data_IF_514730669772
#
_entry.id   IF_514730669772
#
_cell.length_a   1.000
_cell.length_b   1.000
_cell.length_c   1.000
_cell.angle_alpha   90.00
_cell.angle_beta   90.00
_cell.angle_gamma   90.00
#
_symmetry.space_group_name_H-M   'P 1'
#
loop_
_entity.id
_entity.type
_entity.pdbx_description
1 polymer ?
#
# COMPACT_ATOMS: atom_id res chain seq x y z
N UNK A 1 32.13 -36.26 10.50
CA UNK A 1 32.44 -34.64 10.54
C UNK A 1 33.64 -34.51 8.99
N UNK A 2 35.30 -34.67 9.33
CA UNK A 2 36.30 -34.36 7.77
C UNK A 2 35.81 -35.20 7.19
N UNK A 3 34.98 -36.21 7.03
CA UNK A 3 34.58 -37.26 5.59
C UNK A 3 33.52 -36.95 4.82
N UNK A 4 32.44 -35.80 5.41
CA UNK A 4 31.23 -35.83 4.85
C UNK A 4 31.85 -34.21 4.15
N UNK A 5 32.67 -33.02 4.63
CA UNK A 5 33.43 -31.91 4.67
C UNK A 5 33.59 -32.41 3.12
N UNK A 6 34.83 -33.74 3.07
CA UNK A 6 36.34 -33.81 2.32
C UNK A 6 34.79 -34.11 0.86
N UNK A 7 33.84 -34.79 1.26
CA UNK A 7 32.63 -35.24 0.27
C UNK A 7 31.88 -34.57 -0.31
N UNK A 8 31.60 -33.73 0.05
CA UNK A 8 31.18 -31.73 -0.07
C UNK A 8 31.80 -30.90 -1.28
N UNK A 9 33.06 -31.52 -0.78
CA UNK A 9 33.92 -30.62 -1.61
C UNK A 9 34.43 -31.69 -2.78
N UNK A 10 34.10 -33.01 -3.29
CA UNK A 10 34.19 -33.75 -4.27
C UNK A 10 32.81 -33.81 -5.13
N UNK A 11 31.86 -33.16 -4.59
CA UNK A 11 30.30 -33.24 -5.40
C UNK A 11 29.41 -34.34 -5.21
N UNK A 12 30.41 -34.96 -3.88
CA UNK A 12 29.60 -36.69 -3.86
C UNK A 12 28.34 -36.46 -2.73
N UNK A 13 27.12 -35.89 -2.70
CA UNK A 13 26.36 -34.99 -2.07
C UNK A 13 25.34 -36.09 -1.50
N UNK A 14 25.18 -37.04 -2.33
CA UNK A 14 24.32 -38.50 -1.80
C UNK A 14 25.05 -39.04 -0.66
N UNK A 15 26.45 -39.29 -0.48
CA UNK A 15 27.26 -39.59 0.23
C UNK A 15 27.24 -39.18 1.82
N UNK A 16 27.28 -37.57 1.32
CA UNK A 16 28.05 -36.94 2.09
C UNK A 16 26.46 -36.52 3.10
N UNK A 17 25.21 -36.78 2.50
CA UNK A 17 23.74 -36.68 3.14
C UNK A 17 23.94 -37.78 4.25
N UNK A 18 24.29 -38.83 3.64
CA UNK A 18 23.80 -40.40 4.06
C UNK A 18 24.70 -40.39 5.46
N UNK A 19 25.96 -39.99 5.45
CA UNK A 19 27.16 -39.34 6.58
C UNK A 19 26.29 -38.79 7.68
N UNK A 20 25.59 -37.58 7.39
CA UNK A 20 25.17 -36.30 8.30
C UNK A 20 24.34 -36.83 8.62
N UNK A 21 23.12 -38.41 7.90
CA UNK A 21 22.14 -38.65 8.73
C UNK A 21 22.55 -39.80 9.65
N UNK A 22 23.35 -40.67 9.28
CA UNK A 22 23.91 -41.55 10.56
C UNK A 22 24.63 -40.84 11.35
N UNK A 23 25.26 -39.79 11.50
CA UNK A 23 25.79 -39.08 12.29
C UNK A 23 24.52 -38.49 13.46
N UNK A 24 23.55 -38.40 13.06
CA UNK A 24 22.59 -37.50 13.63
C UNK A 24 22.14 -36.20 13.32
N UNK A 25 22.83 -35.76 12.73
CA UNK A 25 22.80 -34.45 12.03
C UNK A 25 21.93 -34.08 10.55
N UNK A 26 20.56 -34.20 10.18
CA UNK A 26 20.22 -34.33 8.98
C UNK A 26 19.77 -32.67 8.56
N UNK A 27 20.05 -31.94 9.72
CA UNK A 27 19.78 -30.26 9.40
C UNK A 27 21.10 -29.90 8.37
N UNK A 28 22.49 -30.76 9.04
CA UNK A 28 23.88 -29.96 7.51
C UNK A 28 23.76 -30.82 6.57
N UNK A 29 22.79 -32.36 6.29
CA UNK A 29 22.35 -32.20 4.92
C UNK A 29 22.20 -31.81 3.91
N UNK A 30 20.95 -31.51 4.64
CA UNK A 30 19.86 -30.27 4.55
C UNK A 30 20.29 -28.81 3.92
N UNK A 31 21.09 -28.48 5.00
CA UNK A 31 21.62 -27.46 4.19
C UNK A 31 22.99 -27.30 3.50
N UNK A 32 23.32 -28.38 3.14
CA UNK A 32 24.61 -29.00 1.87
C UNK A 32 23.49 -28.37 0.81
N UNK A 33 22.78 -29.41 0.84
CA UNK A 33 21.69 -29.81 -0.48
C UNK A 33 21.10 -28.31 -0.85
N UNK A 34 20.98 -27.19 0.28
CA UNK A 34 20.27 -26.14 -0.74
C UNK A 34 21.53 -25.19 -0.80
N UNK A 35 22.58 -25.59 -0.24
CA UNK A 35 24.03 -24.38 -0.71
C UNK A 35 24.28 -25.08 -2.34
N UNK A 36 23.77 -25.88 -2.44
CA UNK A 36 23.99 -26.64 -4.32
C UNK A 36 22.75 -26.43 -5.16
N UNK A 37 21.95 -25.70 -4.48
CA UNK A 37 20.35 -25.53 -4.93
C UNK A 37 20.25 -26.70 -5.64
N UNK A 38 20.47 -27.67 -5.09
CA UNK A 38 19.63 -29.34 -4.97
C UNK A 38 18.04 -29.54 -4.35
N UNK A 39 17.26 -28.21 -3.91
CA UNK A 39 15.87 -28.38 -3.52
C UNK A 39 15.29 -29.66 -3.44
N UNK A 40 15.47 -30.61 -4.20
CA UNK A 40 14.51 -32.06 -4.55
C UNK A 40 14.74 -32.85 -3.35
N UNK A 41 16.01 -32.56 -3.07
CA UNK A 41 17.01 -33.58 -2.45
C UNK A 41 16.75 -32.75 -0.83
N UNK A 42 17.41 -31.61 -0.89
CA UNK A 42 17.12 -30.93 0.15
C UNK A 42 15.37 -30.77 0.68
N UNK A 43 13.97 -31.24 -0.06
CA UNK A 43 12.87 -31.07 0.63
C UNK A 43 13.11 -32.72 1.24
N UNK A 44 13.16 -33.57 0.14
CA UNK A 44 13.50 -35.20 0.61
C UNK A 44 14.12 -35.19 2.14
N UNK A 45 14.74 -34.92 2.51
CA UNK A 45 15.66 -35.22 3.57
C UNK A 45 14.92 -34.47 4.46
N UNK A 46 14.62 -33.27 4.25
CA UNK A 46 13.45 -32.25 5.31
C UNK A 46 12.65 -33.09 5.56
N UNK A 47 11.75 -33.63 4.90
CA UNK A 47 10.24 -34.10 5.06
C UNK A 47 10.86 -35.39 5.68
N UNK A 48 11.56 -36.13 5.38
CA UNK A 48 12.17 -37.71 6.14
C UNK A 48 12.49 -37.59 7.54
N UNK A 49 13.22 -36.80 7.80
CA UNK A 49 14.35 -36.67 8.92
C UNK A 49 14.29 -35.33 9.77
N UNK A 50 14.05 -34.21 9.12
CA UNK A 50 13.98 -33.00 9.81
C UNK A 50 12.35 -31.89 9.51
N UNK A 51 11.46 -32.63 9.63
CA UNK A 51 10.03 -31.93 9.06
C UNK A 51 10.09 -30.58 9.77
N UNK A 52 10.23 -30.04 10.85
CA UNK A 52 10.47 -28.80 11.49
C UNK A 52 11.64 -27.60 10.77
N UNK A 53 12.58 -28.16 9.60
CA UNK A 53 13.84 -27.30 8.97
C UNK A 53 12.97 -27.42 7.40
N UNK A 54 12.25 -27.89 7.03
CA UNK A 54 11.09 -28.16 5.78
C UNK A 54 10.50 -26.27 5.37
N UNK A 55 10.34 -25.94 6.08
CA UNK A 55 9.60 -24.30 5.84
C UNK A 55 10.93 -23.64 5.61
N UNK A 56 12.56 -23.88 6.05
CA UNK A 56 13.30 -22.89 6.19
C UNK A 56 13.77 -23.29 4.81
N UNK A 57 13.64 -24.44 4.08
CA UNK A 57 14.00 -24.80 2.80
C UNK A 57 13.21 -24.21 1.64
N UNK A 58 12.14 -24.18 1.76
CA UNK A 58 11.08 -23.32 0.72
C UNK A 58 11.35 -21.95 0.76
N UNK A 59 11.51 -20.90 2.04
CA UNK A 59 12.19 -19.57 1.89
C UNK A 59 13.85 -19.33 1.55
N UNK A 60 14.58 -20.77 1.49
CA UNK A 60 15.64 -20.15 1.14
C UNK A 60 15.45 -20.40 -0.74
N UNK A 61 14.44 -21.54 -0.78
CA UNK A 61 14.01 -21.81 -2.46
C UNK A 61 13.65 -20.19 -3.03
N UNK A 62 12.37 -19.86 -2.12
CA UNK A 62 11.99 -18.49 -2.74
C UNK A 62 13.16 -17.17 -3.08
N UNK A 63 13.91 -17.47 -1.98
CA UNK A 63 14.67 -16.46 -2.03
C UNK A 63 15.76 -16.36 -3.54
N UNK A 64 16.31 -17.69 -3.55
CA UNK A 64 16.74 -18.54 -4.90
C UNK A 64 16.06 -17.71 -5.94
N UNK A 65 14.63 -18.47 -6.16
CA UNK A 65 13.85 -17.89 -7.10
C UNK A 65 13.45 -15.97 -7.35
N UNK A 66 12.97 -15.58 -6.35
CA UNK A 66 13.19 -13.84 -6.12
C UNK A 66 14.20 -13.24 -6.91
N UNK A 67 15.75 -13.61 -6.56
CA UNK A 67 16.65 -13.55 -6.98
C UNK A 67 16.96 -13.72 -8.76
N UNK A 68 16.02 -14.69 -9.41
CA UNK A 68 15.92 -15.18 -10.66
C UNK A 68 14.91 -14.66 -11.05
N UNK A 69 14.73 -13.40 -10.85
CA UNK A 69 13.19 -12.75 -11.25
C UNK A 69 11.87 -13.78 -11.41
N UNK A 70 11.98 -15.04 -10.84
CA UNK A 70 10.48 -15.76 -10.55
C UNK A 70 9.58 -15.93 -9.56
N UNK A 71 8.73 -14.62 -9.68
CA UNK A 71 8.22 -14.70 -8.65
C UNK A 71 6.94 -15.42 -8.42
N UNK A 72 6.35 -16.42 -9.64
CA UNK A 72 5.50 -17.44 -9.88
C UNK A 72 5.93 -18.37 -8.21
N UNK A 73 7.23 -18.94 -9.00
CA UNK A 73 7.80 -19.93 -7.90
C UNK A 73 8.19 -19.43 -7.02
N UNK A 74 8.76 -18.27 -6.22
CA UNK A 74 9.00 -17.58 -5.49
C UNK A 74 7.57 -17.72 -4.36
N UNK A 75 6.70 -17.19 -4.67
CA UNK A 75 5.50 -17.01 -4.13
C UNK A 75 4.56 -18.88 -3.56
N UNK A 76 4.73 -19.80 -5.08
CA UNK A 76 4.49 -21.17 -4.15
C UNK A 76 5.24 -21.74 -3.33
N UNK A 77 7.00 -21.48 -3.22
CA UNK A 77 7.40 -21.66 -2.29
C UNK A 77 6.94 -20.95 -1.32
N UNK A 78 7.09 -19.55 -0.69
CA UNK A 78 6.55 -19.57 0.15
C UNK A 78 5.33 -19.78 1.00
N UNK A 79 4.33 -20.04 0.15
CA UNK A 79 2.32 -20.42 0.39
C UNK A 79 3.09 -22.02 0.95
N UNK A 80 4.01 -22.71 0.13
CA UNK A 80 4.20 -23.88 1.01
C UNK A 80 4.93 -24.19 2.47
N UNK A 81 5.72 -22.62 2.45
CA UNK A 81 6.36 -22.76 4.00
C UNK A 81 5.42 -21.67 4.65
N UNK A 82 3.87 -21.79 4.31
CA UNK A 82 2.53 -21.44 5.57
C UNK A 82 3.78 -19.91 5.72
N UNK A 83 4.10 -19.02 4.64
CA UNK A 83 4.72 -17.43 4.97
C UNK A 83 4.31 -16.83 4.07
N UNK A 84 3.25 -16.45 3.94
CA UNK A 84 2.30 -15.53 2.78
C UNK A 84 3.17 -14.22 3.34
N UNK A 85 3.45 -13.68 4.33
CA UNK A 85 3.90 -13.12 5.10
C UNK A 85 5.11 -12.05 4.08
N UNK A 86 5.83 -13.16 4.05
CA UNK A 86 7.09 -12.52 2.98
C UNK A 86 7.11 -12.25 1.60
N UNK A 87 6.25 -12.69 0.88
CA UNK A 87 5.84 -12.89 -0.65
C UNK A 87 4.48 -11.13 -0.57
N UNK A 88 4.42 -11.30 0.31
CA UNK A 88 2.74 -9.83 0.55
C UNK A 88 3.83 -9.00 1.03
N UNK A 89 5.11 -8.69 1.49
CA UNK A 89 5.61 -7.23 1.89
C UNK A 89 6.73 -7.27 0.52
N UNK A 90 6.87 -8.13 0.22
CA UNK A 90 8.01 -8.43 -1.47
C UNK A 90 7.10 -7.60 -2.51
N UNK A 91 5.76 -7.73 -2.16
CA UNK A 91 5.04 -7.30 -3.53
C UNK A 91 4.62 -5.68 -3.32
N UNK A 92 4.24 -5.32 -1.65
CA UNK A 92 4.54 -4.02 -1.20
C UNK A 92 5.32 -3.06 -2.05
N UNK A 93 6.85 -3.44 -1.50
CA UNK A 93 7.92 -3.02 -1.34
C UNK A 93 7.99 -3.11 -3.44
N UNK A 94 8.15 -3.67 -4.09
CA UNK A 94 7.86 -3.30 -5.55
C UNK A 94 7.06 -3.00 -6.01
N UNK A 95 5.71 -2.57 -5.29
CA UNK A 95 5.15 -1.33 -5.72
C UNK A 95 3.73 -2.44 -6.74
N UNK A 96 3.62 -3.93 -6.53
CA UNK A 96 3.29 -5.04 -7.14
C UNK A 96 1.69 -5.02 -6.43
N UNK A 97 1.09 -4.10 -6.25
CA UNK A 97 -0.33 -3.89 -5.61
C UNK A 97 -1.65 -4.75 -5.82
N UNK A 98 -1.71 -5.11 -6.69
CA UNK A 98 -2.84 -6.41 -7.56
C UNK A 98 -2.16 -7.50 -6.99
N UNK A 99 -1.18 -8.29 -7.43
CA UNK A 99 -0.84 -9.33 -6.57
C UNK A 99 -0.42 -9.46 -4.86
N UNK A 100 -0.13 -7.89 -4.33
CA UNK A 100 -0.57 -8.13 -3.07
C UNK A 100 -1.78 -8.04 -2.61
N UNK A 101 -2.24 -7.55 -3.05
CA UNK A 101 -4.31 -7.46 -2.49
C UNK A 101 -5.06 -8.92 -3.03
N UNK A 102 -4.40 -9.64 -3.62
CA UNK A 102 -4.56 -11.29 -4.31
C UNK A 102 -4.23 -11.94 -2.99
N UNK A 103 -3.03 -12.05 -2.69
CA UNK A 103 -2.32 -12.68 -1.63
C UNK A 103 -3.31 -12.30 -0.56
N UNK A 104 -3.50 -11.45 -0.08
CA UNK A 104 -3.85 -10.73 1.45
C UNK A 104 -5.70 -11.40 1.24
N UNK A 105 -6.01 -11.35 0.32
CA UNK A 105 -7.47 -11.57 0.11
C UNK A 105 -7.66 -13.45 0.24
N UNK A 106 -6.63 -14.25 0.08
CA UNK A 106 -6.54 -15.81 0.08
C UNK A 106 -6.02 -15.89 1.09
N UNK A 107 -4.86 -15.74 1.48
CA UNK A 107 -4.65 -16.21 3.18
C UNK A 107 -3.78 -15.02 4.08
N UNK A 108 -4.35 -13.31 4.12
CA UNK A 108 -4.17 -12.76 5.42
C UNK A 108 -5.68 -12.11 5.34
N UNK A 109 -6.70 -12.53 5.67
CA UNK A 109 -8.02 -11.61 4.88
C UNK A 109 -7.98 -10.61 6.23
N UNK A 110 -7.21 -10.73 7.58
CA UNK A 110 -7.51 -9.96 8.55
C UNK A 110 -6.48 -8.64 8.22
N UNK A 111 -5.71 -8.77 7.32
CA UNK A 111 -4.43 -7.29 6.73
C UNK A 111 -5.36 -7.11 5.59
N UNK A 112 -6.33 -7.50 4.99
CA UNK A 112 -7.00 -7.09 3.34
C UNK A 112 -7.30 -5.71 3.84
N UNK A 113 -8.25 -5.16 4.26
CA UNK A 113 -8.25 -3.91 4.65
C UNK A 113 -7.08 -2.59 5.17
N UNK A 114 -6.16 -2.86 6.26
CA UNK A 114 -5.07 -2.30 5.94
C UNK A 114 -4.23 -1.66 4.75
N UNK A 115 -3.86 -3.08 4.05
CA UNK A 115 -3.04 -3.19 2.61
C UNK A 115 -4.44 -2.70 1.67
N UNK A 116 -5.22 -2.41 1.81
CA UNK A 116 -6.54 -1.72 0.32
C UNK A 116 -6.46 -0.03 0.89
N UNK A 117 -6.25 0.67 2.38
CA UNK A 117 -6.03 1.83 2.71
C UNK A 117 -4.41 1.98 2.31
N UNK A 118 -3.96 1.54 2.13
CA UNK A 118 -1.95 1.67 1.92
C UNK A 118 -1.82 2.00 0.06
N UNK A 119 -2.57 0.99 -0.51
CA UNK A 119 -2.78 1.20 -1.71
C UNK A 119 -3.43 2.58 -2.07
N UNK A 120 -4.21 2.52 -1.49
CA UNK A 120 -5.23 3.86 -1.84
C UNK A 120 -4.58 5.15 -1.24
N UNK A 121 -3.87 4.97 -0.38
CA UNK A 121 -2.94 6.11 -0.34
C UNK A 121 -1.95 6.45 -0.81
N UNK A 122 -1.01 5.09 -1.48
CA UNK A 122 -0.03 5.15 -2.65
C UNK A 122 -0.70 5.65 -4.22
N UNK A 123 -1.68 5.08 -4.32
CA UNK A 123 -2.49 6.21 -5.59
C UNK A 123 -2.80 7.65 -5.57
N UNK A 124 -3.28 7.76 -4.37
CA UNK A 124 -2.89 9.33 -3.92
C UNK A 124 -1.92 9.77 -4.31
N UNK A 125 -1.08 9.66 -3.71
CA UNK A 125 0.22 10.16 -3.91
C UNK A 125 1.42 9.86 -5.13
N UNK A 126 0.60 8.91 -5.64
CA UNK A 126 1.41 8.80 -7.11
C UNK A 126 1.25 10.06 -8.09
N UNK A 127 0.94 11.28 -7.62
CA UNK A 127 1.44 12.69 -8.41
C UNK A 127 0.19 12.82 -9.35
N UNK A 128 0.28 12.00 -10.42
CA UNK A 128 -0.43 12.44 -11.54
C UNK A 128 -1.72 11.46 -11.86
N UNK A 129 -2.06 10.42 -11.19
CA UNK A 129 -3.18 9.23 -11.48
C UNK A 129 -3.75 9.51 -10.26
N UNK A 130 -3.04 9.46 -9.27
CA UNK A 130 -4.29 9.50 -7.62
C UNK A 130 -5.00 10.88 -7.74
N UNK A 131 -4.38 12.43 -8.11
CA UNK A 131 -4.71 13.51 -8.59
C UNK A 131 -6.16 13.73 -9.66
N UNK A 132 -5.46 13.08 -10.48
CA UNK A 132 -7.07 13.14 -12.06
C UNK A 132 -8.02 11.76 -11.35
N UNK A 133 -7.56 10.87 -10.49
CA UNK A 133 -8.28 10.36 -9.95
C UNK A 133 -9.84 11.21 -8.88
N UNK A 134 -8.82 11.52 -8.09
CA UNK A 134 -9.67 12.57 -7.24
C UNK A 134 -10.69 13.59 -7.53
N UNK A 135 -10.36 14.27 -8.60
CA UNK A 135 -10.73 14.96 -9.84
C UNK A 135 -11.72 14.60 -10.31
N UNK A 136 -11.67 13.60 -10.81
CA UNK A 136 -12.45 12.63 -11.67
C UNK A 136 -13.91 12.38 -10.28
N UNK A 137 -13.45 11.92 -9.25
CA UNK A 137 -14.57 11.42 -8.26
C UNK A 137 -14.93 12.76 -7.99
N UNK A 138 -14.61 13.64 -7.62
CA UNK A 138 -15.05 15.10 -7.75
C UNK A 138 -16.55 15.28 -8.72
N UNK A 139 -15.94 15.16 -9.81
CA UNK A 139 -17.14 15.38 -10.64
C UNK A 139 -18.03 14.52 -10.96
N UNK A 140 -17.74 13.10 -10.93
CA UNK A 140 -18.87 11.97 -10.54
C UNK A 140 -19.81 12.35 -9.28
N UNK A 141 -19.74 13.35 -8.59
CA UNK A 141 -20.29 13.23 -7.06
C UNK A 141 -20.84 14.90 -7.55
N UNK A 142 -20.52 15.66 -8.17
CA UNK A 142 -21.24 16.86 -8.71
C UNK A 142 -22.10 16.33 -9.70
N UNK A 143 -22.06 15.40 -10.52
CA UNK A 143 -23.39 14.47 -11.25
C UNK A 143 -24.40 13.71 -10.87
N UNK A 144 -23.82 13.25 -9.56
CA UNK A 144 -24.97 12.52 -8.29
C UNK A 144 -25.53 13.69 -7.49
N UNK A 145 -25.34 15.34 -7.94
CA UNK A 145 -25.44 16.56 -6.82
C UNK A 145 -25.44 16.12 -5.11
N UNK A 146 -23.72 15.59 -5.01
CA UNK A 146 -23.59 15.05 -3.86
C UNK A 146 -22.65 15.83 -3.05
N UNK A 147 -22.93 17.17 -3.29
CA UNK A 147 -22.07 18.11 -3.21
C UNK A 147 -21.04 18.04 -2.14
N UNK A 148 -21.46 17.64 -0.61
CA UNK A 148 -20.73 17.56 0.19
C UNK A 148 -19.70 16.49 0.00
N UNK A 149 -19.62 15.47 -0.51
CA UNK A 149 -19.00 14.74 -1.06
C UNK A 149 -17.63 15.21 -2.46
N UNK A 150 -18.35 15.92 -2.99
CA UNK A 150 -17.71 16.59 -4.32
C UNK A 150 -16.53 17.34 -3.83
N UNK A 151 -16.98 18.31 -2.66
CA UNK A 151 -15.88 19.20 -1.74
C UNK A 151 -14.93 18.17 -1.02
N UNK A 152 -15.29 17.12 -0.36
CA UNK A 152 -14.31 16.72 0.22
C UNK A 152 -13.37 16.17 -0.52
N UNK A 153 -14.10 15.42 -1.67
CA UNK A 153 -12.94 14.76 -2.79
C UNK A 153 -12.04 15.75 -3.38
N UNK A 154 -12.25 17.23 -3.34
CA UNK A 154 -11.25 18.12 -4.25
C UNK A 154 -10.52 18.62 -2.90
N UNK A 155 -10.95 18.38 -1.55
CA UNK A 155 -9.82 18.87 -0.71
C UNK A 155 -8.96 17.98 -0.19
N UNK A 156 -8.69 16.92 -0.69
CA UNK A 156 -7.93 15.69 -0.97
C UNK A 156 -6.79 16.65 -1.99
N UNK A 157 -7.22 17.02 -2.64
CA UNK A 157 -6.01 17.75 -3.43
C UNK A 157 -5.20 18.93 -3.06
N UNK A 158 -4.23 18.46 -2.66
CA UNK A 158 -3.62 19.57 -1.61
C UNK A 158 -1.99 19.01 -2.08
N UNK A 159 -1.08 19.68 -1.23
CA UNK A 159 0.31 19.98 -1.42
C UNK A 159 0.75 18.72 -1.26
N UNK A 160 0.46 18.17 -0.26
CA UNK A 160 0.98 16.33 0.26
C UNK A 160 0.16 15.36 -1.46
N UNK A 161 -0.87 15.85 -2.11
CA UNK A 161 -1.13 15.17 -2.95
C UNK A 161 -0.56 15.44 -4.19
N UNK A 162 0.26 16.56 -5.26
CA UNK A 162 0.33 17.00 -5.92
C UNK A 162 1.44 17.81 -5.47
N UNK A 163 2.58 18.29 -6.35
CA UNK A 163 3.55 19.47 -6.70
C UNK A 163 2.81 20.28 -7.44
N UNK A 164 2.05 20.19 -8.32
CA UNK A 164 1.21 21.01 -9.04
C UNK A 164 0.37 22.06 -8.11
N UNK A 165 1.09 23.43 -8.05
CA UNK A 165 0.01 24.33 -7.26
C UNK A 165 -1.23 24.87 -8.40
N UNK A 166 -1.04 25.15 -9.46
CA UNK A 166 -2.59 25.56 -10.75
C UNK A 166 -3.39 24.23 -10.28
N UNK A 167 -3.15 22.61 -10.15
CA UNK A 167 -4.22 22.11 -10.24
C UNK A 167 -4.82 22.23 -8.71
N UNK A 168 -4.34 21.97 -7.50
CA UNK A 168 -4.50 22.26 -6.20
C UNK A 168 -5.26 23.79 -6.07
N UNK A 169 -4.87 24.79 -6.32
CA UNK A 169 -5.46 25.95 -6.24
C UNK A 169 -6.98 26.03 -7.26
N UNK A 170 -6.77 25.56 -8.49
CA UNK A 170 -8.23 24.91 -9.46
C UNK A 170 -9.21 24.09 -8.33
N UNK A 171 -8.61 22.97 -8.18
CA UNK A 171 -9.63 22.43 -6.70
C UNK A 171 -10.22 22.85 -5.71
N UNK A 172 -9.07 23.68 -4.99
CA UNK A 172 -9.53 24.71 -3.33
C UNK A 172 -10.60 25.37 -4.21
N UNK A 173 -10.70 26.21 -5.30
CA UNK A 173 -11.66 27.28 -6.21
C UNK A 173 -12.99 26.40 -6.18
N UNK A 174 -12.98 25.65 -6.55
CA UNK A 174 -13.94 24.85 -7.31
C UNK A 174 -14.89 23.59 -6.30
N UNK A 175 -14.04 23.20 -4.82
CA UNK A 175 -14.60 23.09 -3.74
C UNK A 175 -15.41 24.31 -2.81
N UNK A 176 -14.79 25.87 -2.97
CA UNK A 176 -14.94 26.96 -2.71
C UNK A 176 -16.28 27.18 -3.22
N UNK A 177 -16.58 27.40 -3.77
CA UNK A 177 -17.98 27.78 -4.96
C UNK A 177 -18.79 26.42 -5.06
N UNK A 178 -18.47 25.13 -4.64
CA UNK A 178 -19.89 24.23 -4.84
C UNK A 178 -20.32 24.67 -3.04
N UNK A 179 -18.76 25.19 -1.87
CA UNK A 179 -20.09 24.86 -0.72
C UNK A 179 -20.86 26.02 -0.71
N UNK A 180 -20.03 27.05 -1.02
CA UNK A 180 -21.01 28.32 -1.33
C UNK A 180 -22.35 28.13 -1.98
N UNK A 181 -22.43 27.53 -3.00
CA UNK A 181 -23.60 27.80 -3.62
C UNK A 181 -24.55 26.26 -3.40
N UNK A 182 -23.95 25.55 -2.43
CA UNK A 182 -24.55 23.91 -2.34
C UNK A 182 -24.93 24.29 -0.95
N UNK A 183 -24.07 24.41 -0.27
CA UNK A 183 -23.97 23.87 1.47
C UNK A 183 -23.81 24.91 2.48
N UNK A 184 -23.59 25.71 2.20
CA UNK A 184 -23.77 27.15 2.93
C UNK A 184 -24.70 27.70 4.02
N UNK A 185 -26.18 27.09 3.72
CA UNK A 185 -26.85 26.67 4.47
C UNK A 185 -28.07 25.16 4.96
N UNK A 186 -26.71 24.36 4.78
CA UNK A 186 -27.19 22.86 4.78
C UNK A 186 -26.04 22.00 5.20
N UNK A 187 -25.08 22.27 5.15
CA UNK A 187 -23.41 21.44 5.85
C UNK A 187 -22.92 22.60 6.71
N UNK A 188 -22.96 23.16 7.88
CA UNK A 188 -22.17 23.74 8.40
C UNK A 188 -20.77 23.71 8.23
N UNK A 189 -20.30 21.85 8.86
CA UNK A 189 -19.09 21.22 9.14
C UNK A 189 -18.19 21.83 8.11
N UNK A 190 -18.35 21.13 6.88
CA UNK A 190 -18.27 21.37 5.72
C UNK A 190 -17.51 22.59 5.33
N UNK A 191 -18.27 23.49 5.89
CA UNK A 191 -17.83 24.86 5.26
C UNK A 191 -17.01 25.54 6.42
N UNK A 192 -17.33 25.09 7.44
CA UNK A 192 -15.80 25.64 8.67
C UNK A 192 -14.73 24.96 8.02
N UNK A 193 -14.49 23.52 7.79
CA UNK A 193 -13.98 23.03 7.79
C UNK A 193 -12.95 23.50 6.58
N UNK A 194 -13.67 23.86 5.20
CA UNK A 194 -13.33 24.81 4.35
C UNK A 194 -12.31 26.02 4.86
N UNK A 195 -13.11 26.66 5.40
CA UNK A 195 -12.45 27.84 5.54
C UNK A 195 -11.63 27.73 6.52
N UNK A 196 -11.14 27.27 8.01
CA UNK A 196 -9.86 26.88 8.28
C UNK A 196 -9.01 26.76 7.38
N UNK A 197 -9.04 25.46 6.24
CA UNK A 197 -7.83 25.32 5.51
C UNK A 197 -8.13 26.54 4.69
N UNK A 198 -8.83 27.60 3.85
CA UNK A 198 -8.55 28.57 3.29
C UNK A 198 -7.65 29.48 4.23
N UNK A 199 -7.95 29.66 5.62
CA UNK A 199 -7.52 30.46 6.11
C UNK A 199 -5.68 29.92 6.57
N UNK A 200 -5.43 28.37 6.21
CA UNK A 200 -4.14 28.26 6.64
C UNK A 200 -3.35 28.53 5.29
N UNK A 201 -3.88 28.31 4.19
CA UNK A 201 -2.88 28.42 2.82
C UNK A 201 -3.42 30.11 2.16
N UNK A 202 -4.10 30.55 3.29
CA UNK A 202 -4.72 32.29 2.55
C UNK A 202 -3.24 32.64 2.12
N UNK A 203 -2.30 32.53 2.86
CA UNK A 203 -1.11 33.18 2.26
C UNK A 203 -0.61 33.48 1.04
N UNK A 204 -0.66 32.30 0.28
CA UNK A 204 -0.62 31.48 -0.88
C UNK A 204 -1.79 31.87 -2.02
N UNK A 205 -2.98 31.90 -1.75
CA UNK A 205 -3.98 31.97 -2.63
C UNK A 205 -4.36 33.41 -2.73
N UNK A 206 -4.12 34.28 -1.69
CA UNK A 206 -4.25 35.74 -1.71
C UNK A 206 -3.08 36.07 -2.98
N UNK A 207 -2.26 35.85 -3.07
CA UNK A 207 -1.62 36.50 -4.81
C UNK A 207 -2.42 36.23 -5.38
N UNK A 208 -3.06 35.04 -5.85
CA UNK A 208 -3.61 34.85 -7.08
C UNK A 208 -5.29 34.89 -7.52
N UNK A 209 -6.08 35.08 -6.51
CA UNK A 209 -7.43 35.21 -6.52
C UNK A 209 -8.33 36.27 -5.87
N UNK A 210 -8.57 37.23 -6.29
CA UNK A 210 -9.85 38.11 -5.48
C UNK A 210 -10.97 37.56 -5.03
N UNK A 211 -10.96 36.19 -5.78
CA UNK A 211 -12.33 35.09 -5.49
C UNK A 211 -12.30 34.90 -3.84
N UNK A 212 -11.16 34.88 -3.67
CA UNK A 212 -11.04 33.98 -2.39
C UNK A 212 -11.53 34.56 -1.15
N UNK A 213 -11.28 35.86 -1.02
CA UNK A 213 -11.63 36.81 -0.44
C UNK A 213 -13.20 37.23 0.02
N UNK A 214 -13.34 37.14 -1.17
CA UNK A 214 -15.09 37.46 -1.20
C UNK A 214 -15.71 36.37 -0.51
N UNK A 215 -14.76 34.98 -0.87
CA UNK A 215 -15.55 33.74 0.05
C UNK A 215 -15.51 33.56 1.46
N UNK A 216 -14.44 33.73 1.63
CA UNK A 216 -14.25 34.04 3.17
C UNK A 216 -14.83 35.08 3.79
N UNK A 217 -15.14 36.04 3.42
CA UNK A 217 -16.11 37.30 4.02
C UNK A 217 -17.49 36.94 3.60
N UNK A 218 -17.88 36.22 2.60
CA UNK A 218 -19.18 35.53 2.85
C UNK A 218 -19.22 34.48 3.93
N UNK A 219 -18.17 33.59 4.25
CA UNK A 219 -18.47 33.21 5.30
C UNK A 219 -18.62 33.09 6.78
N UNK A 220 -17.52 34.29 6.77
CA UNK A 220 -17.92 34.99 8.20
C UNK A 220 -19.03 36.18 8.11
N UNK A 221 -19.95 36.19 7.07
CA UNK A 221 -20.97 37.22 7.25
C UNK A 221 -21.94 36.19 7.49
N UNK A 222 -21.60 34.41 7.49
CA UNK A 222 -22.80 34.16 7.84
C UNK A 222 -22.81 34.07 9.38
N UNK A 223 -21.69 34.18 10.06
CA UNK A 223 -21.81 34.08 11.79
C UNK A 223 -22.48 35.34 12.41
N UNK A 224 -22.86 36.75 11.16
CA UNK A 224 -23.42 37.98 11.98
C UNK A 224 -24.71 38.25 11.10
N UNK A 225 -25.54 36.82 10.60
CA UNK A 225 -26.66 37.15 10.28
C UNK A 225 -27.69 36.36 11.04
N UNK A 226 -27.56 35.98 12.12
CA UNK A 226 -28.57 35.48 13.29
C UNK A 226 -29.18 36.43 13.99
N UNK A 227 -30.09 37.38 13.14
CA UNK A 227 -31.53 38.41 13.36
C UNK A 227 -32.21 37.17 13.85
N UNK A 228 -33.66 37.23 15.42
CA UNK A 228 -34.16 36.37 15.53
C UNK A 228 -35.50 36.02 15.13
N UNK A 229 -35.36 34.87 14.87
CA UNK A 229 -37.19 33.95 14.94
C UNK A 229 -37.82 35.25 15.29
N UNK A 230 -38.82 35.86 15.16
CA UNK A 230 -40.24 36.65 15.30
C UNK A 230 -40.75 36.51 14.36
N UNK A 231 -41.75 35.69 14.38
CA UNK A 231 -43.31 35.37 14.29
C UNK A 231 -43.90 34.28 13.74
#
# INVERSE_FOLDING_TARGET
MRMAVQMEEEGRLDQAAHHFIEAGKPAEAVAMYVHEGDWANAEQVAKEHTPESLPDVFIAQARKALEDEDYHRAESCLLRANRPDIILKFYQENGMWPDALRIAKEYLPHQLLQLQEEFEQVELLGGGRGVNSLLAQGRAFEEQREWAKAVQAYLKVNHTTTSDQSLINDAMLKSADLALRFLASTDEEVCLYLKNTLDDEYFLIASCSSIVGDILLFLDGNESGRCPRGQ
#
